data_IF_430697601732
#
_entry.id   IF_430697601732
#
_cell.length_a   1.000
_cell.length_b   1.000
_cell.length_c   1.000
_cell.angle_alpha   90.00
_cell.angle_beta   90.00
_cell.angle_gamma   90.00
#
_symmetry.space_group_name_H-M   'P 1'
#
loop_
_entity.id
_entity.type
_entity.pdbx_description
1 polymer ?
#
# COMPACT_ATOMS: atom_id res chain seq x y z
N UNK A 1 7.77 0.02 6.15
CA UNK A 1 8.63 0.56 4.94
C UNK A 1 8.16 1.29 3.61
N UNK A 2 6.71 0.56 3.00
CA UNK A 2 6.65 0.76 1.41
C UNK A 2 6.22 2.34 1.33
N UNK A 3 5.46 2.96 2.35
CA UNK A 3 5.33 4.44 1.77
C UNK A 3 6.41 5.58 1.94
N UNK A 4 7.77 5.04 2.78
CA UNK A 4 9.02 5.67 3.61
C UNK A 4 9.64 5.75 2.33
N UNK A 5 9.95 4.40 1.83
CA UNK A 5 10.94 4.19 0.57
C UNK A 5 10.16 4.47 -0.42
N UNK A 6 9.06 4.55 -0.93
CA UNK A 6 8.43 5.23 -1.91
C UNK A 6 8.76 6.64 -1.99
N UNK A 7 8.62 7.43 -0.69
CA UNK A 7 8.40 8.71 -0.84
C UNK A 7 10.50 9.05 -0.91
N UNK A 8 11.17 8.31 -0.84
CA UNK A 8 12.68 8.49 -0.69
C UNK A 8 12.99 8.16 -1.93
N UNK A 9 12.65 7.51 -2.39
CA UNK A 9 12.52 6.92 -3.91
C UNK A 9 12.28 8.22 -5.28
N UNK A 10 10.76 8.91 -4.44
CA UNK A 10 10.83 10.65 -5.03
C UNK A 10 11.44 11.30 -5.15
N UNK A 11 11.61 11.26 -3.66
CA UNK A 11 12.71 12.66 -3.42
C UNK A 11 13.95 12.71 -3.44
N UNK A 12 14.87 11.30 -3.97
CA UNK A 12 16.43 11.23 -3.91
C UNK A 12 16.80 10.23 -4.76
N UNK A 13 15.34 9.46 -5.74
CA UNK A 13 15.93 8.16 -7.12
C UNK A 13 15.84 6.95 -5.93
N UNK A 14 16.78 7.14 -3.96
CA UNK A 14 17.01 6.08 -3.81
C UNK A 14 16.58 5.75 -2.37
N UNK A 15 16.52 4.31 -1.50
CA UNK A 15 16.01 4.41 -0.57
C UNK A 15 17.42 4.36 0.60
N UNK A 16 17.05 5.20 1.65
CA UNK A 16 18.20 5.73 2.23
C UNK A 16 19.29 4.70 3.43
N UNK A 17 18.69 3.53 3.51
CA UNK A 17 19.15 2.29 4.83
C UNK A 17 19.85 1.58 4.45
N UNK A 18 20.96 1.46 5.18
CA UNK A 18 21.83 0.02 5.74
C UNK A 18 21.65 0.10 7.29
N UNK A 19 20.72 -1.30 7.63
CA UNK A 19 20.03 -1.52 9.14
C UNK A 19 20.73 -1.85 10.01
N UNK A 20 22.09 -2.58 9.31
CA UNK A 20 22.80 -3.38 10.11
C UNK A 20 23.89 -2.39 10.91
N UNK A 21 24.20 -1.52 9.87
CA UNK A 21 25.39 -0.61 10.81
C UNK A 21 24.51 0.48 11.29
N UNK A 22 23.82 1.11 10.96
CA UNK A 22 23.07 1.94 11.89
C UNK A 22 22.07 1.79 13.11
N UNK A 23 21.50 0.23 13.40
CA UNK A 23 21.46 -0.21 14.69
C UNK A 23 22.49 -0.05 15.66
N UNK A 24 23.72 -0.32 15.00
CA UNK A 24 25.12 -0.18 16.41
C UNK A 24 24.97 1.45 17.20
N UNK A 25 25.02 2.23 16.28
CA UNK A 25 25.24 3.42 16.09
C UNK A 25 23.81 4.61 17.33
N UNK A 26 22.94 3.87 16.93
CA UNK A 26 21.46 4.38 16.84
C UNK A 26 20.90 4.97 16.22
N UNK A 27 21.50 5.87 14.99
CA UNK A 27 21.35 6.34 13.71
C UNK A 27 20.15 5.60 12.64
N UNK A 28 19.86 4.71 12.66
CA UNK A 28 18.90 3.87 12.02
C UNK A 28 17.20 4.38 12.35
N UNK A 29 17.21 4.83 10.89
CA UNK A 29 15.72 5.27 10.78
C UNK A 29 15.87 6.59 10.67
N UNK A 30 16.90 7.93 11.59
CA UNK A 30 16.50 8.82 11.26
C UNK A 30 17.01 10.08 10.52
N UNK A 31 15.97 9.96 9.47
CA UNK A 31 16.26 10.87 8.58
C UNK A 31 14.99 11.96 8.60
N UNK A 32 15.58 12.87 8.69
CA UNK A 32 14.89 14.44 8.98
C UNK A 32 13.85 14.98 7.69
N UNK A 33 14.42 14.78 7.01
CA UNK A 33 13.58 14.92 6.28
C UNK A 33 12.03 14.10 5.47
N UNK A 34 12.71 12.90 5.47
CA UNK A 34 11.55 12.02 5.66
C UNK A 34 10.16 11.89 6.93
N UNK A 35 11.52 12.18 8.07
CA UNK A 35 10.62 12.99 9.16
C UNK A 35 9.14 13.73 8.84
N UNK A 36 9.53 14.86 8.19
CA UNK A 36 9.22 15.79 8.03
C UNK A 36 7.90 15.95 6.96
N UNK A 37 8.69 15.25 6.15
CA UNK A 37 7.64 14.71 4.65
C UNK A 37 5.93 13.88 5.23
N UNK A 38 6.07 12.77 5.97
CA UNK A 38 5.26 11.99 6.23
C UNK A 38 4.56 12.45 7.90
N UNK A 39 5.38 13.28 8.46
CA UNK A 39 4.41 13.68 9.41
C UNK A 39 3.77 14.85 9.06
N UNK A 40 3.96 15.85 8.34
CA UNK A 40 3.32 16.67 7.38
C UNK A 40 2.09 16.43 6.32
N UNK A 41 2.18 14.72 6.13
CA UNK A 41 1.11 14.78 4.75
C UNK A 41 0.29 13.74 5.81
N UNK A 42 0.68 13.55 7.53
CA UNK A 42 -0.62 12.87 8.53
C UNK A 42 -1.01 14.41 8.71
N UNK A 43 -0.54 15.34 9.19
CA UNK A 43 -1.26 16.32 9.62
C UNK A 43 -1.90 17.19 8.68
N UNK A 44 -1.78 17.37 7.34
CA UNK A 44 -2.47 17.58 5.59
C UNK A 44 -3.66 16.55 5.96
N UNK A 45 -3.44 15.12 5.92
CA UNK A 45 -4.38 14.54 5.87
C UNK A 45 -5.64 14.55 6.71
N UNK A 46 -5.42 14.98 7.75
CA UNK A 46 -6.28 15.38 8.98
C UNK A 46 -6.92 16.94 8.79
N UNK A 47 -6.22 17.86 8.33
CA UNK A 47 -6.49 19.15 7.84
C UNK A 47 -7.54 18.99 6.56
N UNK A 48 -7.32 17.97 5.96
CA UNK A 48 -8.35 18.16 4.82
C UNK A 48 -9.62 16.68 4.57
N UNK A 49 -9.42 15.99 5.44
CA UNK A 49 -10.27 14.94 5.84
C UNK A 49 -10.00 14.09 4.90
N UNK A 50 -8.78 13.53 4.56
CA UNK A 50 -8.79 12.56 3.51
C UNK A 50 -7.89 11.73 3.72
N UNK A 51 -7.43 10.76 2.98
CA UNK A 51 -6.53 9.19 3.10
C UNK A 51 -5.03 9.97 3.11
N UNK A 52 -4.04 8.83 4.54
CA UNK A 52 -2.91 9.06 4.23
C UNK A 52 -1.89 9.36 2.79
N UNK A 53 -2.39 8.12 2.63
CA UNK A 53 -2.01 7.96 0.93
C UNK A 53 -2.01 8.84 -0.02
N UNK A 54 -3.02 9.52 0.23
CA UNK A 54 -3.57 10.43 -0.74
C UNK A 54 -3.10 11.56 -0.59
N UNK A 55 -2.86 11.87 1.11
CA UNK A 55 -2.20 13.41 1.12
C UNK A 55 -0.67 13.12 0.65
N UNK A 56 -0.51 11.44 1.01
CA UNK A 56 1.32 11.32 0.61
C UNK A 56 1.46 11.73 -1.15
N UNK A 57 0.19 11.16 -1.69
CA UNK A 57 0.64 11.20 -3.16
C UNK A 57 0.45 13.15 -3.37
N UNK A 58 -0.11 13.52 -3.15
CA UNK A 58 -0.77 15.04 -3.05
C UNK A 58 1.16 16.00 -2.56
N UNK A 59 1.47 15.44 -1.69
CA UNK A 59 3.06 15.89 -1.28
C UNK A 59 4.14 15.46 -2.08
N UNK A 60 4.11 14.36 -2.97
CA UNK A 60 5.08 14.02 -3.68
C UNK A 60 4.64 15.00 -5.30
N UNK A 61 3.48 15.34 -5.62
CA UNK A 61 3.30 15.91 -6.84
C UNK A 61 3.20 17.19 -6.53
N UNK A 62 2.68 18.27 -5.64
CA UNK A 62 2.31 19.33 -5.64
C UNK A 62 3.51 20.02 -5.17
N UNK A 63 4.63 19.04 -4.26
CA UNK A 63 5.94 19.25 -3.74
C UNK A 63 7.70 19.05 -5.12
N UNK A 64 6.62 19.07 -6.32
CA UNK A 64 7.58 18.61 -7.62
C UNK A 64 8.69 17.92 -7.05
N UNK A 65 8.44 16.68 -6.56
CA UNK A 65 9.80 15.89 -5.90
C UNK A 65 10.76 15.27 -7.36
N UNK A 66 12.26 15.59 -7.22
CA UNK A 66 12.38 15.48 -8.03
C UNK A 66 12.24 13.98 -9.04
N UNK A 67 12.19 12.69 -8.44
CA UNK A 67 11.70 11.97 -9.10
C UNK A 67 10.17 11.14 -8.80
N UNK A 68 9.25 11.66 -8.78
CA UNK A 68 7.91 12.17 -8.59
C UNK A 68 7.21 10.80 -9.10
N UNK A 69 7.45 10.57 -10.63
CA UNK A 69 7.46 9.51 -11.81
C UNK A 69 7.89 8.19 -11.11
N UNK A 70 8.40 8.18 -10.21
CA UNK A 70 8.74 6.82 -9.57
C UNK A 70 8.26 6.17 -8.68
N UNK A 71 6.93 7.33 -8.02
CA UNK A 71 6.16 6.81 -6.79
C UNK A 71 5.20 6.51 -6.96
N UNK A 72 4.67 5.21 -6.21
CA UNK A 72 3.42 4.88 -6.58
C UNK A 72 2.09 5.60 -6.16
N UNK A 73 2.12 6.22 -5.12
CA UNK A 73 1.55 7.46 -4.01
C UNK A 73 1.03 8.39 -5.34
N UNK A 74 2.75 8.97 -5.72
CA UNK A 74 2.48 9.79 -6.67
C UNK A 74 1.87 9.56 -7.80
N UNK A 75 2.00 9.11 -8.76
CA UNK A 75 1.38 8.33 -9.31
C UNK A 75 -0.24 8.05 -9.28
N UNK A 76 -0.61 6.89 -8.38
CA UNK A 76 -1.84 7.01 -8.03
C UNK A 76 -2.94 8.42 -7.56
N UNK A 77 -1.44 9.45 -7.36
CA UNK A 77 -2.49 11.05 -6.90
C UNK A 77 -2.80 11.64 -8.65
N UNK A 78 -2.10 11.72 -9.27
CA UNK A 78 -2.35 12.04 -10.15
C UNK A 78 -2.90 11.30 -11.63
N UNK A 79 -3.38 10.05 -11.25
CA UNK A 79 -4.14 9.17 -11.87
C UNK A 79 -5.12 9.14 -11.46
N UNK A 80 -5.77 9.61 -10.33
CA UNK A 80 -6.96 9.78 -9.44
C UNK A 80 -7.48 8.22 -8.63
N UNK A 81 -6.15 7.47 -8.76
CA UNK A 81 -6.47 5.99 -7.94
C UNK A 81 -6.28 6.43 -6.55
N UNK A 82 -7.15 5.40 -5.69
CA UNK A 82 -7.50 5.38 -4.61
C UNK A 82 -6.21 5.11 -4.17
N UNK A 83 -5.72 5.32 -3.46
CA UNK A 83 -3.87 4.58 -2.59
C UNK A 83 -4.45 5.05 -1.30
N UNK A 84 -4.16 3.98 -0.42
CA UNK A 84 -4.26 3.66 1.08
C UNK A 84 -3.10 3.13 1.99
N UNK A 85 -2.67 3.87 2.84
CA UNK A 85 -1.72 3.37 3.79
C UNK A 85 -2.20 3.20 5.18
N UNK A 86 -2.10 1.76 5.49
CA UNK A 86 -2.97 1.25 6.51
C UNK A 86 -1.22 1.00 7.55
N UNK A 87 -1.52 1.91 8.91
CA UNK A 87 -0.31 2.28 9.69
C UNK A 87 0.38 1.32 10.74
N UNK A 88 0.77 -0.11 11.19
CA UNK A 88 1.49 -0.53 12.11
C UNK A 88 1.84 0.23 13.13
N UNK A 89 1.54 0.58 14.27
CA UNK A 89 2.26 1.54 15.11
C UNK A 89 4.11 0.99 15.74
N UNK A 90 4.19 2.12 15.40
CA UNK A 90 5.62 0.98 15.95
C UNK A 90 6.68 0.26 15.25
N UNK A 91 5.98 0.00 13.69
CA UNK A 91 6.96 -0.98 13.40
C UNK A 91 7.73 0.20 11.89
N UNK A 92 7.27 1.18 11.50
CA UNK A 92 8.27 2.51 10.63
C UNK A 92 8.75 3.65 11.28
N UNK A 93 10.02 4.41 11.03
CA UNK A 93 10.49 5.24 11.34
C UNK A 93 10.04 6.39 11.84
N UNK A 94 9.36 6.81 10.87
CA UNK A 94 7.76 8.06 11.04
C UNK A 94 7.72 7.94 12.69
N UNK A 95 7.77 7.32 13.31
CA UNK A 95 6.97 6.60 14.88
C UNK A 95 7.71 7.03 15.83
N UNK A 96 9.45 7.12 15.26
CA UNK A 96 10.34 7.54 16.42
C UNK A 96 10.61 9.46 16.32
N UNK A 97 10.09 9.73 15.61
CA UNK A 97 9.93 11.17 15.43
C UNK A 97 8.89 11.55 16.92
N UNK A 98 9.58 12.42 17.55
CA UNK A 98 8.96 13.08 18.83
C UNK A 98 7.94 14.00 18.45
N UNK A 99 8.29 15.06 17.20
CA UNK A 99 7.12 15.61 16.73
C UNK A 99 6.36 15.20 15.92
N UNK A 100 5.98 13.35 16.02
CA UNK A 100 4.84 13.09 14.95
C UNK A 100 3.54 13.29 16.01
N UNK A 101 2.28 14.18 15.26
CA UNK A 101 1.24 13.87 15.48
C UNK A 101 0.34 12.53 15.10
N UNK A 102 0.29 11.68 16.36
CA UNK A 102 -0.48 10.93 16.11
C UNK A 102 -1.90 10.72 16.35
N UNK A 103 -2.61 11.27 16.46
CA UNK A 103 -3.64 12.28 16.07
C UNK A 103 -4.18 12.13 15.29
N UNK A 104 -3.43 12.66 14.37
CA UNK A 104 -3.39 13.12 12.87
C UNK A 104 -3.25 11.76 11.96
N UNK A 105 -2.28 11.20 12.30
CA UNK A 105 -1.79 9.96 11.51
C UNK A 105 -2.72 8.87 11.91
N UNK A 106 -3.38 8.75 13.04
CA UNK A 106 -4.76 8.00 13.30
C UNK A 106 -5.81 8.28 12.60
N UNK A 107 -6.14 9.58 12.28
CA UNK A 107 -7.27 9.83 11.64
C UNK A 107 -7.75 9.35 10.31
N UNK A 108 -5.54 10.04 9.67
CA UNK A 108 -5.48 9.35 8.43
C UNK A 108 -5.54 8.08 7.94
N UNK A 109 -4.99 7.35 9.05
CA UNK A 109 -5.07 5.87 8.39
C UNK A 109 -5.98 5.70 8.92
N UNK A 110 -7.21 6.10 9.39
CA UNK A 110 -8.99 5.20 9.80
C UNK A 110 -9.52 5.70 8.27
N UNK A 111 -9.19 7.25 7.47
CA UNK A 111 -9.99 6.98 6.42
C UNK A 111 -9.52 6.58 5.68
N UNK A 112 -8.07 5.81 5.21
CA UNK A 112 -7.75 5.12 4.80
C UNK A 112 -8.62 3.29 4.54
N UNK A 113 -8.64 3.04 5.88
CA UNK A 113 -9.64 1.83 5.89
C UNK A 113 -10.68 2.29 5.73
N UNK A 114 -11.60 3.10 6.03
CA UNK A 114 -13.13 3.20 5.07
C UNK A 114 -12.69 2.91 3.80
N UNK A 115 -11.54 4.18 3.08
CA UNK A 115 -11.55 4.24 1.83
C UNK A 115 -11.64 2.95 1.11
N UNK A 116 -10.47 1.93 1.47
CA UNK A 116 -10.12 0.50 1.40
C UNK A 116 -11.66 -0.34 1.50
N UNK A 117 -12.06 -0.67 2.59
CA UNK A 117 -13.27 -0.95 3.07
C UNK A 117 -14.59 -0.60 1.81
N UNK A 118 -14.66 0.48 1.15
CA UNK A 118 -15.52 0.65 0.31
C UNK A 118 -14.95 0.23 -1.15
N UNK A 119 -13.76 0.32 -0.77
CA UNK A 119 -13.24 -0.18 -2.68
C UNK A 119 -13.58 -1.95 -2.90
N UNK A 120 -13.37 -2.47 -1.75
CA UNK A 120 -13.82 -3.78 -1.55
C UNK A 120 -15.25 -4.39 -1.60
N UNK A 121 -15.66 -3.40 -0.78
CA UNK A 121 -16.78 -3.73 -1.46
C UNK A 121 -17.74 -3.31 -3.15
N UNK A 122 -16.61 -3.19 -4.21
CA UNK A 122 -16.83 -3.49 -5.02
C UNK A 122 -16.25 -4.50 -5.94
N UNK A 123 -15.68 -5.29 -5.20
CA UNK A 123 -14.50 -6.40 -5.91
C UNK A 123 -15.40 -7.33 -6.80
N UNK A 124 -16.62 -7.15 -6.70
CA UNK A 124 -17.34 -8.10 -7.48
C UNK A 124 -16.85 -8.16 -9.21
N UNK A 125 -16.73 -9.84 -8.99
CA UNK A 125 -15.40 -9.71 -10.85
C UNK A 125 -14.12 -9.16 -10.85
N UNK A 126 -13.82 -8.58 -9.85
CA UNK A 126 -12.42 -8.04 -9.56
C UNK A 126 -11.64 -8.82 -8.87
N UNK A 127 -10.04 -8.60 -8.56
CA UNK A 127 -9.39 -9.47 -7.88
C UNK A 127 -8.81 -9.32 -7.05
N UNK A 128 -8.27 -9.59 -6.06
CA UNK A 128 -7.31 -8.95 -4.74
C UNK A 128 -5.71 -9.40 -4.78
N UNK A 129 -5.01 -8.58 -4.43
CA UNK A 129 -3.49 -9.67 -5.23
C UNK A 129 -3.19 -8.79 -3.58
N UNK A 130 -2.33 -10.00 -2.91
CA UNK A 130 -1.58 -9.16 -1.33
C UNK A 130 -0.09 -9.93 -2.02
N UNK A 131 0.82 -8.68 -1.47
CA UNK A 131 2.21 -9.12 -2.10
C UNK A 131 3.03 -8.69 -0.70
N UNK A 132 3.79 -9.49 -0.67
CA UNK A 132 4.75 -9.07 0.57
C UNK A 132 4.01 -9.31 1.96
N UNK A 133 3.02 -8.67 2.03
CA UNK A 133 2.52 -9.00 3.41
C UNK A 133 2.12 -10.14 4.26
N UNK A 134 2.85 -10.48 5.39
CA UNK A 134 2.44 -11.76 5.89
C UNK A 134 0.94 -11.38 6.75
N UNK A 135 1.21 -9.80 7.87
CA UNK A 135 0.09 -10.07 8.45
C UNK A 135 -0.84 -8.70 8.17
N UNK A 136 -0.21 -7.85 8.14
CA UNK A 136 -0.69 -6.50 7.92
C UNK A 136 -1.99 -6.40 7.21
N UNK A 137 -1.93 -6.27 6.14
CA UNK A 137 -2.56 -6.53 4.54
C UNK A 137 -3.65 -7.89 4.37
N UNK A 138 -3.10 -9.07 4.99
CA UNK A 138 -3.97 -10.03 4.81
C UNK A 138 -5.11 -9.83 6.10
N UNK A 139 -4.73 -9.27 7.30
CA UNK A 139 -5.78 -9.16 8.36
C UNK A 139 -6.92 -7.63 7.69
N UNK A 140 -6.12 -6.27 7.22
CA UNK A 140 -6.97 -5.08 6.64
C UNK A 140 -7.83 -5.86 5.86
N UNK A 141 -7.74 -6.70 5.10
CA UNK A 141 -8.50 -7.54 4.09
C UNK A 141 -9.63 -8.09 4.17
N UNK A 142 -9.25 -9.17 5.55
CA UNK A 142 -10.50 -9.62 6.13
C UNK A 142 -11.08 -8.46 6.73
N UNK A 143 -11.12 -7.61 7.44
CA UNK A 143 -11.63 -6.65 7.92
C UNK A 143 -12.79 -5.93 6.70
N UNK A 144 -12.20 -5.79 5.69
CA UNK A 144 -12.67 -4.95 4.82
C UNK A 144 -13.82 -5.79 4.19
N UNK A 145 -13.58 -7.55 3.70
CA UNK A 145 -14.61 -7.96 3.20
C UNK A 145 -15.40 -8.12 4.14
N UNK A 146 -15.29 -8.21 5.97
CA UNK A 146 -16.46 -8.55 6.50
C UNK A 146 -17.46 -7.62 6.73
N UNK A 147 -16.57 -6.16 6.69
CA UNK A 147 -17.84 -5.11 6.43
C UNK A 147 -18.74 -5.09 4.76
N UNK A 148 -17.78 -5.04 3.94
CA UNK A 148 -18.38 -4.96 2.83
C UNK A 148 -19.85 -6.64 2.71
N UNK A 149 -19.38 -7.33 3.46
CA UNK A 149 -20.39 -8.30 3.44
C UNK A 149 -21.56 -7.83 4.02
N UNK A 150 -21.28 -7.06 5.46
CA UNK A 150 -22.08 -7.22 6.51
C UNK A 150 -23.23 -5.79 6.10
N UNK A 151 -23.21 -5.34 5.42
CA UNK A 151 -23.50 -4.41 4.34
C UNK A 151 -24.21 -4.65 2.82
N UNK A 152 -24.29 -6.10 2.59
CA UNK A 152 -24.51 -6.96 1.56
C UNK A 152 -24.45 -6.59 0.40
N UNK A 153 -23.30 -5.93 0.09
CA UNK A 153 -22.65 -5.45 -1.15
C UNK A 153 -21.03 -5.74 -1.84
N UNK A 154 -21.00 -7.31 -1.17
CA UNK A 154 -20.40 -8.10 -1.36
C UNK A 154 -20.52 -9.50 -2.03
N UNK A 155 -20.43 -9.96 -3.20
CA UNK A 155 -20.98 -11.48 -3.19
C UNK A 155 -19.89 -12.21 -3.11
N UNK A 156 -19.64 -13.45 -3.93
CA UNK A 156 -18.85 -14.34 -4.03
C UNK A 156 -17.75 -14.92 -4.95
N UNK A 157 -18.38 -13.77 -6.30
CA UNK A 157 -17.69 -14.16 -7.64
C UNK A 157 -16.54 -12.87 -7.43
N UNK A 158 -15.45 -12.94 -6.71
CA UNK A 158 -13.79 -12.28 -7.35
C UNK A 158 -13.17 -13.31 -6.14
N UNK A 159 -12.13 -13.15 -7.50
CA UNK A 159 -10.32 -14.18 -6.73
C UNK A 159 -9.51 -13.19 -5.84
N UNK A 160 -9.33 -13.74 -5.15
CA UNK A 160 -7.94 -13.64 -4.58
C UNK A 160 -6.59 -14.29 -4.83
N UNK A 161 -5.40 -13.90 -4.81
CA UNK A 161 -4.05 -14.39 -4.88
C UNK A 161 -3.04 -13.48 -3.52
N UNK A 162 -1.71 -14.60 -3.12
CA UNK A 162 -1.09 -14.16 -2.82
C UNK A 162 0.17 -14.82 -3.53
N UNK A 163 1.49 -13.59 -3.21
CA UNK A 163 2.50 -13.31 -3.82
C UNK A 163 3.14 -12.79 -2.47
N UNK A 164 4.55 -14.08 -2.53
CA UNK A 164 5.42 -14.10 -0.89
C UNK A 164 6.36 -15.06 -1.46
N UNK A 165 7.91 -15.06 -0.73
CA UNK A 165 9.01 -15.42 -1.15
C UNK A 165 8.75 -17.13 -0.39
N UNK A 166 8.16 -16.97 0.47
CA UNK A 166 7.76 -18.21 1.55
C UNK A 166 6.38 -18.41 2.17
N UNK A 167 5.84 -19.27 2.57
CA UNK A 167 4.27 -19.79 2.83
C UNK A 167 4.69 -18.89 4.40
N UNK A 168 3.29 -17.85 4.50
CA UNK A 168 3.06 -17.08 5.69
C UNK A 168 1.51 -17.61 5.98
N UNK A 169 1.78 -18.21 7.81
CA UNK A 169 -0.04 -18.55 7.79
C UNK A 169 -0.91 -17.30 7.90
N UNK A 170 -0.73 -16.27 8.33
CA UNK A 170 -2.05 -15.73 7.67
C UNK A 170 -2.13 -15.31 6.74
N UNK A 171 -1.54 -14.67 5.44
CA UNK A 171 -1.47 -14.41 4.28
C UNK A 171 -2.24 -15.76 3.45
N UNK A 172 -1.56 -17.27 3.72
CA UNK A 172 -2.84 -18.04 2.98
C UNK A 172 -4.14 -18.28 4.09
N UNK A 173 -4.58 -18.14 5.17
CA UNK A 173 -5.29 -18.35 5.52
C UNK A 173 -6.35 -17.51 5.13
N UNK A 174 -6.31 -16.16 5.42
CA UNK A 174 -7.15 -15.19 5.34
C UNK A 174 -7.44 -14.33 3.77
N UNK A 175 -6.36 -14.90 3.11
CA UNK A 175 -5.98 -14.62 1.54
C UNK A 175 -6.51 -15.66 0.91
N UNK A 176 -6.61 -17.05 1.30
CA UNK A 176 -6.19 -18.26 -0.09
C UNK A 176 -7.84 -19.17 0.63
N UNK A 177 -7.57 -19.04 2.10
CA UNK A 177 -8.60 -20.19 2.11
C UNK A 177 -9.83 -19.56 3.00
N UNK A 178 -9.99 -18.44 3.17
CA UNK A 178 -11.16 -17.72 4.10
C UNK A 178 -12.22 -17.16 3.17
N UNK A 179 -11.98 -16.53 2.00
CA UNK A 179 -12.52 -15.74 0.89
C UNK A 179 -13.20 -16.85 0.76
N UNK A 180 -14.65 -16.43 -0.19
CA UNK A 180 -15.56 -17.02 -0.51
C UNK A 180 -15.65 -18.30 -1.33
N UNK A 181 -14.20 -18.05 -1.97
CA UNK A 181 -13.72 -19.47 -3.27
C UNK A 181 -11.68 -19.62 -2.92
N UNK A 182 -11.79 -20.80 -2.49
CA UNK A 182 -9.81 -21.02 -2.29
C UNK A 182 -9.39 -19.99 -3.41
N UNK A 183 -8.60 -19.29 -3.29
CA UNK A 183 -7.57 -18.05 -3.95
C UNK A 183 -6.22 -19.22 -4.03
N UNK A 184 -5.32 -18.54 -5.11
CA UNK A 184 -4.49 -18.56 -5.10
C UNK A 184 -2.97 -18.09 -3.78
N UNK A 185 -2.10 -19.05 -4.23
CA UNK A 185 -0.67 -18.73 -3.68
C UNK A 185 0.95 -18.85 -5.24
N UNK A 186 1.47 -17.79 -5.00
CA UNK A 186 2.85 -18.06 -5.39
C UNK A 186 3.67 -17.71 -4.86
N UNK A 187 4.76 -18.79 -4.72
CA UNK A 187 5.69 -18.66 -3.76
C UNK A 187 6.88 -18.52 -5.30
N UNK A 188 7.55 -16.95 -5.12
CA UNK A 188 8.65 -16.72 -5.97
C UNK A 188 9.30 -15.80 -5.21
N UNK A 189 10.54 -14.96 -5.90
CA UNK A 189 10.99 -13.81 -5.54
C UNK A 189 10.71 -12.94 -6.40
N UNK A 190 9.94 -11.53 -5.50
CA UNK A 190 8.99 -10.61 -6.28
C UNK A 190 10.04 -10.14 -7.75
N UNK A 191 11.05 -9.42 -7.21
CA UNK A 191 11.93 -9.42 -8.38
C UNK A 191 11.74 -9.89 -9.97
N UNK A 192 11.36 -11.01 -9.64
CA UNK A 192 11.32 -12.06 -10.62
C UNK A 192 9.49 -12.27 -11.11
N UNK A 193 8.94 -12.25 -10.11
CA UNK A 193 7.16 -12.49 -10.67
C UNK A 193 6.45 -11.61 -10.84
N UNK A 194 6.69 -10.44 -10.10
CA UNK A 194 5.86 -9.25 -10.85
C UNK A 194 6.35 -8.87 -12.11
N UNK A 195 7.58 -8.52 -12.01
CA UNK A 195 7.89 -7.84 -13.84
C UNK A 195 7.38 -8.86 -15.28
N UNK A 196 7.20 -10.10 -14.32
CA UNK A 196 6.00 -11.34 -15.42
C UNK A 196 4.77 -11.16 -15.03
N UNK A 197 4.37 -11.17 -13.72
CA UNK A 197 2.78 -11.11 -14.06
C UNK A 197 2.53 -9.32 -14.58
N UNK A 198 3.28 -8.42 -14.90
CA UNK A 198 2.86 -7.52 -15.23
C UNK A 198 2.60 -7.56 -16.73
N UNK A 199 3.94 -8.44 -17.51
CA UNK A 199 3.92 -8.43 -18.81
C UNK A 199 3.12 -9.99 -19.06
N UNK A 200 2.40 -10.50 -18.37
CA UNK A 200 1.49 -11.63 -18.61
C UNK A 200 0.74 -10.89 -18.53
N UNK A 201 -0.01 -9.54 -17.96
CA UNK A 201 -1.31 -8.48 -17.85
C UNK A 201 -1.40 -7.76 -19.43
N UNK A 202 -0.55 -7.43 -19.66
CA UNK A 202 -0.07 -6.61 -20.87
C UNK A 202 -0.51 -8.13 -22.15
N UNK A 203 0.47 -8.38 -22.35
CA UNK A 203 -0.21 -9.77 -22.99
C UNK A 203 -1.39 -9.99 -23.42
N UNK A 204 -2.01 -10.71 -21.70
CA UNK A 204 -3.34 -11.00 -21.92
C UNK A 204 -4.63 -10.00 -22.32
N UNK A 205 -4.61 -8.36 -21.83
CA UNK A 205 -4.88 -7.20 -22.23
C UNK A 205 -4.89 -7.08 -24.01
N UNK A 206 -3.94 -7.13 -24.55
CA UNK A 206 -3.83 -6.95 -25.52
C UNK A 206 -4.70 -7.73 -26.33
N UNK A 207 -4.34 -9.04 -26.29
CA UNK A 207 -5.02 -10.46 -26.66
C UNK A 207 -6.50 -10.05 -26.63
N UNK A 208 -7.47 -9.31 -25.23
CA UNK A 208 -8.62 -8.78 -25.17
C UNK A 208 -8.99 -7.78 -26.12
N UNK A 209 -7.99 -6.98 -26.51
CA UNK A 209 -8.51 -6.13 -27.28
C UNK A 209 -8.65 -4.56 -25.86
N UNK A 210 -7.86 -4.62 -24.88
CA UNK A 210 -8.08 -3.34 -24.30
C UNK A 210 -7.17 -2.60 -24.26
N UNK A 211 -7.73 -1.78 -24.23
CA UNK A 211 -6.45 -0.30 -24.43
C UNK A 211 -5.41 -0.28 -23.30
N UNK A 212 -4.27 -0.55 -23.20
CA UNK A 212 -3.18 -0.45 -22.40
C UNK A 212 -2.59 0.85 -22.28
N UNK A 213 -2.80 2.25 -22.30
CA UNK A 213 -2.64 3.26 -22.07
C UNK A 213 -3.82 3.35 -20.72
N UNK A 214 -2.51 3.59 -19.61
CA UNK A 214 -3.03 4.35 -18.74
C UNK A 214 -2.62 6.16 -18.58
N UNK A 215 -3.39 6.87 -19.24
CA UNK A 215 -2.86 8.27 -19.45
C UNK A 215 -3.05 8.80 -18.26
#
# INVERSE_FOLDING_TARGET
AGVIHDWEIAYQGETSEDVATALVDGSFGFWRETFAALNGAARRAAAEQIGYGKALGLTITEGRLPCAELSVWGEAARLGIPATVHVAFGCDIVHMDPSLDGAALGAATQHDFWLLADTVSRLEHGVWINIGSAVIMPEVFLKAVSIARNRGRLGDDFATCNFDMMHQYRALTNVVQRPPREGLSVICQHEIVLPILHQALLAAGSAAGLAMEVR
#
